data_IF_134198760284
#
_entry.id   IF_134198760284
#
_cell.length_a   1.000
_cell.length_b   1.000
_cell.length_c   1.000
_cell.angle_alpha   90.00
_cell.angle_beta   90.00
_cell.angle_gamma   90.00
#
_symmetry.space_group_name_H-M   'P 1'
#
loop_
_entity.id
_entity.type
_entity.pdbx_description
1 polymer ?
#
# COMPACT_ATOMS: atom_id res chain seq x y z
N UNK A 1 -73.32 -18.91 -31.61
CA UNK A 1 -72.20 -19.65 -30.62
C UNK A 1 -71.44 -18.05 -30.03
N UNK A 2 -71.69 -17.54 -28.90
CA UNK A 2 -71.04 -16.59 -27.96
C UNK A 2 -70.02 -17.27 -27.29
N UNK A 3 -68.46 -16.63 -27.78
CA UNK A 3 -67.85 -17.16 -26.67
C UNK A 3 -67.30 -15.74 -25.90
N UNK A 4 -67.45 -15.61 -24.53
CA UNK A 4 -66.68 -14.36 -23.70
C UNK A 4 -65.32 -14.70 -23.31
N UNK A 5 -64.52 -14.05 -23.56
CA UNK A 5 -63.21 -13.90 -22.99
C UNK A 5 -62.73 -14.61 -21.34
N UNK A 6 -61.98 -15.06 -21.11
CA UNK A 6 -62.16 -15.42 -19.70
C UNK A 6 -61.63 -14.02 -19.33
N UNK A 7 -61.72 -14.11 -17.95
CA UNK A 7 -61.49 -12.65 -17.06
C UNK A 7 -59.89 -12.60 -16.62
N UNK A 8 -59.53 -11.12 -16.91
CA UNK A 8 -58.32 -11.16 -16.69
C UNK A 8 -57.37 -11.04 -14.86
N UNK A 9 -56.15 -11.62 -15.09
CA UNK A 9 -55.97 -12.10 -13.74
C UNK A 9 -55.74 -11.12 -12.81
N UNK A 10 -55.71 -11.24 -11.61
CA UNK A 10 -55.44 -9.68 -10.82
C UNK A 10 -53.90 -9.28 -10.73
N UNK A 11 -53.86 -8.81 -11.13
CA UNK A 11 -52.05 -7.87 -10.68
C UNK A 11 -51.98 -7.59 -9.43
N UNK A 12 -50.62 -8.09 -8.98
CA UNK A 12 -49.93 -8.38 -7.57
C UNK A 12 -49.89 -6.54 -7.41
N UNK A 13 -49.53 -6.53 -6.49
CA UNK A 13 -49.81 -5.07 -6.12
C UNK A 13 -47.90 -4.92 -6.02
N UNK A 14 -47.04 -3.46 -6.50
CA UNK A 14 -46.30 -2.85 -6.76
C UNK A 14 -45.65 -3.25 -5.74
N UNK A 15 -44.95 -4.02 -5.28
CA UNK A 15 -43.68 -3.98 -4.36
C UNK A 15 -42.91 -3.28 -4.33
N UNK A 16 -42.19 -2.05 -3.28
CA UNK A 16 -41.59 -1.20 -3.93
C UNK A 16 -40.37 -1.71 -4.99
N UNK A 17 -39.64 -1.33 -5.71
CA UNK A 17 -38.98 -1.49 -6.79
C UNK A 17 -37.88 -0.75 -5.95
N UNK A 18 -37.17 -1.86 -5.41
CA UNK A 18 -35.34 -1.87 -5.04
C UNK A 18 -35.08 -1.29 -6.14
N UNK A 19 -34.71 -0.06 -5.68
CA UNK A 19 -33.11 0.71 -6.85
C UNK A 19 -32.20 0.16 -6.92
N UNK A 20 -32.23 -0.40 -7.34
CA UNK A 20 -31.18 -1.28 -7.83
C UNK A 20 -30.13 -0.04 -8.40
N UNK A 21 -29.04 0.72 -7.34
CA UNK A 21 -27.89 1.39 -7.40
C UNK A 21 -27.13 0.79 -8.55
N UNK A 22 -27.69 1.31 -10.00
CA UNK A 22 -26.91 0.61 -10.94
C UNK A 22 -25.27 1.78 -11.04
N UNK A 23 -24.00 0.92 -10.52
CA UNK A 23 -22.86 1.47 -10.28
C UNK A 23 -22.69 1.93 -11.88
N UNK A 24 -22.47 2.56 -12.51
CA UNK A 24 -21.34 2.90 -13.41
C UNK A 24 -19.94 2.18 -13.72
N UNK A 25 -19.79 0.92 -13.47
CA UNK A 25 -18.28 0.76 -13.21
C UNK A 25 -17.81 -0.19 -14.85
N UNK A 26 -18.50 0.40 -15.77
CA UNK A 26 -17.96 -0.31 -16.99
C UNK A 26 -16.41 0.53 -17.57
N UNK A 27 -15.26 -0.27 -18.12
CA UNK A 27 -14.25 0.58 -18.40
C UNK A 27 -13.86 1.82 -17.68
N UNK A 28 -13.43 1.82 -16.25
CA UNK A 28 -12.87 2.34 -15.28
C UNK A 28 -11.17 2.11 -15.62
N UNK A 29 -10.67 3.07 -15.46
CA UNK A 29 -9.41 2.72 -14.92
C UNK A 29 -8.94 2.65 -13.48
N UNK A 30 -8.06 2.15 -13.14
CA UNK A 30 -7.93 2.14 -11.66
C UNK A 30 -7.83 3.57 -10.95
N UNK A 31 -7.17 4.64 -11.66
CA UNK A 31 -7.25 6.01 -10.73
C UNK A 31 -8.93 6.51 -11.03
N UNK A 32 -9.63 6.21 -11.68
CA UNK A 32 -10.95 6.45 -11.71
C UNK A 32 -12.24 5.62 -11.32
N UNK A 33 -11.76 5.05 -10.32
CA UNK A 33 -12.27 3.94 -9.71
C UNK A 33 -13.67 4.79 -8.79
N UNK A 34 -13.15 6.07 -8.53
CA UNK A 34 -14.20 7.00 -7.28
C UNK A 34 -15.05 7.52 -8.25
N UNK A 35 -15.23 7.38 -9.57
CA UNK A 35 -16.46 7.50 -10.43
C UNK A 35 -17.53 6.32 -10.51
N UNK A 36 -17.50 4.97 -9.78
CA UNK A 36 -17.90 3.56 -10.13
C UNK A 36 -19.38 4.18 -9.03
N UNK A 37 -19.48 5.25 -7.65
CA UNK A 37 -20.45 5.73 -6.94
C UNK A 37 -20.46 6.85 -7.61
N UNK A 38 -22.16 6.47 -8.30
CA UNK A 38 -22.71 7.93 -9.03
C UNK A 38 -23.24 9.01 -7.61
N UNK A 39 -23.09 8.55 -6.20
CA UNK A 39 -23.92 9.63 -5.29
C UNK A 39 -22.27 10.05 -4.76
N UNK A 40 -21.20 9.68 -4.99
CA UNK A 40 -20.00 10.72 -4.49
C UNK A 40 -20.12 11.87 -5.14
N UNK A 41 -20.07 12.71 -4.29
CA UNK A 41 -19.93 14.22 -5.04
C UNK A 41 -18.37 14.76 -5.33
N UNK A 42 -18.13 15.65 -6.01
CA UNK A 42 -16.69 16.24 -6.57
C UNK A 42 -16.20 16.41 -5.23
N UNK A 43 -16.33 17.11 -3.95
CA UNK A 43 -15.94 16.97 -2.67
C UNK A 43 -15.79 16.08 -1.49
N UNK A 44 -16.44 15.06 -2.05
CA UNK A 44 -17.01 13.70 -0.89
C UNK A 44 -15.53 13.05 -0.66
N UNK A 45 -14.36 12.83 -1.86
CA UNK A 45 -13.48 12.60 -1.48
C UNK A 45 -11.85 13.52 -0.21
N UNK A 46 -12.72 14.57 -0.57
CA UNK A 46 -11.60 15.33 0.52
C UNK A 46 -12.16 15.80 2.05
N UNK A 47 -13.74 15.02 2.12
CA UNK A 47 -13.96 14.72 3.36
C UNK A 47 -13.80 13.95 4.01
N UNK A 48 -13.42 13.09 3.30
CA UNK A 48 -12.96 11.47 3.40
C UNK A 48 -11.92 11.15 3.85
N UNK A 49 -11.44 12.30 3.39
CA UNK A 49 -9.69 12.64 3.78
C UNK A 49 -9.24 13.41 5.21
N UNK A 50 -10.60 14.23 5.06
CA UNK A 50 -10.30 15.03 6.23
C UNK A 50 -10.82 14.32 7.68
N UNK A 51 -11.77 12.88 7.73
CA UNK A 51 -12.30 12.29 8.44
C UNK A 51 -11.16 11.32 8.59
N UNK A 52 -10.68 10.90 7.52
CA UNK A 52 -9.44 9.75 7.68
C UNK A 52 -7.79 10.28 8.83
N UNK A 53 -7.78 11.61 8.29
CA UNK A 53 -6.40 12.20 8.81
C UNK A 53 -7.09 12.64 10.17
N UNK A 54 -7.96 12.62 10.55
CA UNK A 54 -8.92 13.32 12.38
C UNK A 54 -8.40 12.32 12.73
N UNK A 55 -9.25 11.27 12.10
CA UNK A 55 -9.04 9.09 13.18
C UNK A 55 -7.79 9.21 13.25
N UNK A 56 -6.87 8.98 12.26
CA UNK A 56 -4.92 9.29 12.49
C UNK A 56 -4.53 9.66 13.39
N UNK A 57 -5.04 10.90 13.25
CA UNK A 57 -3.58 11.18 14.03
C UNK A 57 -4.38 11.45 15.52
N UNK A 58 -5.85 10.86 15.69
CA UNK A 58 -6.42 10.73 17.08
C UNK A 58 -5.71 8.96 17.66
N UNK A 59 -5.85 8.10 16.81
CA UNK A 59 -4.75 6.71 17.07
C UNK A 59 -3.47 7.23 16.73
N UNK A 60 -2.53 7.85 16.15
CA UNK A 60 -1.45 8.25 16.10
C UNK A 60 -0.93 8.40 17.48
N UNK A 61 -1.56 9.60 18.03
CA UNK A 61 -1.42 10.32 19.65
C UNK A 61 -1.59 8.50 20.96
N UNK A 62 -2.74 8.11 20.92
CA UNK A 62 -2.67 6.95 21.53
C UNK A 62 -1.81 6.51 21.50
N UNK A 63 -0.88 6.07 20.29
CA UNK A 63 0.31 5.21 20.21
C UNK A 63 1.47 5.99 20.57
N UNK A 64 1.73 6.84 20.44
CA UNK A 64 2.52 7.83 20.73
C UNK A 64 3.01 7.77 22.69
N UNK A 65 1.52 8.19 22.84
CA UNK A 65 1.66 7.88 24.39
C UNK A 65 2.22 6.16 24.74
N UNK A 66 1.26 5.11 24.46
CA UNK A 66 2.24 4.05 24.40
C UNK A 66 3.60 3.58 24.42
N UNK A 67 3.90 4.37 23.44
CA UNK A 67 5.30 4.46 23.24
C UNK A 67 6.46 5.23 24.43
N UNK A 68 5.65 6.01 24.57
CA UNK A 68 6.54 6.93 25.15
C UNK A 68 6.60 6.20 26.98
N UNK A 69 5.08 5.65 27.59
CA UNK A 69 5.53 4.26 28.27
C UNK A 69 5.97 3.28 28.73
N UNK A 70 6.24 2.91 27.14
CA UNK A 70 7.53 1.61 26.80
C UNK A 70 8.67 2.11 26.62
N UNK A 71 8.55 3.37 26.37
CA UNK A 71 9.91 3.76 26.19
C UNK A 71 10.64 3.83 27.97
N UNK A 72 10.03 4.46 28.49
CA UNK A 72 9.93 4.96 30.38
C UNK A 72 10.01 4.21 31.39
N UNK A 73 9.03 3.12 30.56
CA UNK A 73 9.79 1.42 31.29
C UNK A 73 10.54 0.71 31.00
N UNK A 74 11.34 1.27 30.17
CA UNK A 74 12.64 0.61 29.69
C UNK A 74 14.46 1.79 30.03
N UNK A 75 13.67 2.65 30.56
CA UNK A 75 14.76 3.59 31.30
C UNK A 75 15.46 4.10 29.95
N UNK A 76 14.61 4.70 28.59
CA UNK A 76 14.99 5.25 27.75
C UNK A 76 14.36 6.68 27.51
N UNK A 77 14.76 7.68 27.75
CA UNK A 77 14.36 8.97 27.51
C UNK A 77 14.15 9.37 26.46
N UNK A 78 12.68 9.79 25.96
CA UNK A 78 12.22 10.36 24.77
C UNK A 78 13.08 11.07 23.87
N UNK A 79 14.43 11.94 24.55
CA UNK A 79 14.80 12.48 23.99
C UNK A 79 16.10 11.55 22.97
N UNK A 80 16.79 10.35 23.59
CA UNK A 80 17.38 9.43 22.97
C UNK A 80 16.48 8.61 21.86
N UNK A 81 15.46 8.53 22.09
CA UNK A 81 14.56 8.06 20.90
C UNK A 81 14.28 9.27 19.78
N UNK A 82 14.15 10.29 19.72
CA UNK A 82 14.68 11.35 18.68
C UNK A 82 15.47 11.20 17.99
N UNK A 83 16.76 11.22 19.01
CA UNK A 83 18.22 11.67 18.38
C UNK A 83 18.71 10.33 17.86
N UNK A 84 18.08 9.41 18.26
CA UNK A 84 18.89 8.03 18.03
C UNK A 84 17.68 6.69 17.23
N UNK A 85 17.47 6.47 16.26
CA UNK A 85 16.25 5.76 15.79
C UNK A 85 16.49 4.78 15.51
N UNK A 86 17.76 4.59 15.74
CA UNK A 86 18.16 2.94 15.62
C UNK A 86 17.51 1.80 17.44
N UNK A 87 17.57 2.62 18.23
CA UNK A 87 16.60 2.08 18.90
C UNK A 87 15.17 1.26 18.80
N UNK A 88 14.69 1.61 17.65
CA UNK A 88 13.52 0.65 16.89
C UNK A 88 13.62 -0.40 16.79
N UNK A 89 15.30 -0.92 16.32
CA UNK A 89 16.19 -1.88 15.89
C UNK A 89 16.18 -3.12 17.43
N UNK A 90 16.69 -2.15 18.35
CA UNK A 90 17.10 -2.56 19.42
C UNK A 90 16.41 -3.26 20.51
N UNK A 91 15.07 -2.55 20.13
CA UNK A 91 13.66 -2.41 21.50
C UNK A 91 12.43 -3.37 20.68
N UNK A 92 11.91 -4.36 20.61
CA UNK A 92 11.06 -4.98 20.26
C UNK A 92 9.25 -4.25 20.43
N UNK A 93 9.60 -3.83 21.44
CA UNK A 93 7.81 -3.32 21.65
C UNK A 93 8.36 -1.25 21.10
N UNK A 94 9.26 -0.77 21.24
CA UNK A 94 9.31 0.31 20.02
C UNK A 94 9.28 0.08 18.64
N UNK A 95 9.70 -1.17 18.43
CA UNK A 95 9.75 -1.16 16.77
C UNK A 95 8.36 -1.75 16.54
N UNK A 96 7.56 -2.24 17.07
CA UNK A 96 5.69 -2.71 17.02
C UNK A 96 5.39 -1.30 17.59
N UNK A 97 5.23 -0.54 17.70
CA UNK A 97 5.03 0.27 18.01
C UNK A 97 4.67 1.42 16.97
N UNK A 98 6.33 1.69 16.88
CA UNK A 98 6.45 2.59 15.23
C UNK A 98 5.80 1.81 13.96
N UNK A 99 5.83 1.15 13.89
CA UNK A 99 5.39 0.25 12.58
C UNK A 99 3.60 -0.01 12.94
N UNK A 100 2.92 -0.23 14.02
CA UNK A 100 1.39 -0.11 14.18
C UNK A 100 1.38 1.07 14.15
N UNK A 101 1.88 2.14 14.30
CA UNK A 101 1.54 4.10 14.14
C UNK A 101 0.82 4.02 12.82
N UNK A 102 1.87 3.52 11.96
CA UNK A 102 1.45 3.40 10.16
C UNK A 102 0.87 2.71 10.23
N UNK A 103 0.41 1.48 10.11
CA UNK A 103 -0.78 0.20 10.57
C UNK A 103 -2.19 1.02 10.62
N UNK A 104 -2.22 2.23 11.72
CA UNK A 104 -2.93 3.24 11.86
C UNK A 104 -3.82 4.13 11.14
N UNK A 105 -3.48 4.02 9.80
CA UNK A 105 -3.61 4.43 8.60
C UNK A 105 -5.09 3.51 7.70
N UNK A 106 -4.92 2.10 8.14
CA UNK A 106 -5.55 1.27 7.39
C UNK A 106 -6.87 1.43 8.29
N UNK A 107 -7.40 1.23 9.57
CA UNK A 107 -8.90 1.70 10.16
C UNK A 107 -9.04 2.67 9.84
N UNK A 108 -8.18 3.96 9.79
CA UNK A 108 -8.34 5.78 9.57
C UNK A 108 -9.31 5.87 8.56
N UNK A 109 -8.42 5.20 7.36
CA UNK A 109 -8.96 5.42 5.89
C UNK A 109 -10.38 4.29 6.00
N UNK A 110 -10.71 2.72 6.18
CA UNK A 110 -11.84 2.23 6.21
C UNK A 110 -12.97 2.74 7.01
N UNK A 111 -12.41 3.82 8.31
CA UNK A 111 -13.62 4.50 9.12
C UNK A 111 -14.38 5.52 8.62
N UNK A 112 -13.44 6.44 7.61
CA UNK A 112 -13.43 7.38 7.19
C UNK A 112 -14.40 7.21 5.94
N UNK A 113 -14.43 6.06 4.45
CA UNK A 113 -15.25 5.57 3.63
C UNK A 113 -16.35 4.97 4.21
N UNK A 114 -16.72 4.17 5.59
CA UNK A 114 -17.75 3.99 6.28
C UNK A 114 -18.40 4.82 6.01
N UNK A 115 -18.32 6.23 6.57
CA UNK A 115 -18.98 7.47 6.44
C UNK A 115 -19.29 8.03 4.91
N UNK A 116 -18.56 8.84 4.83
CA UNK A 116 -18.48 9.15 3.15
C UNK A 116 -17.86 8.93 1.78
N UNK A 117 -17.02 7.84 2.02
CA UNK A 117 -16.37 7.03 0.64
C UNK A 117 -17.15 6.45 -0.59
N UNK A 118 -16.86 6.24 -1.37
CA UNK A 118 -17.09 5.94 -2.47
C UNK A 118 -17.94 4.25 -2.75
N UNK A 119 -18.78 3.76 -3.11
CA UNK A 119 -19.06 2.72 -3.15
C UNK A 119 -18.74 2.03 -4.20
N UNK A 120 -18.27 0.63 -5.09
CA UNK A 120 -18.33 -0.50 -3.31
C UNK A 120 -16.93 -0.41 -2.79
N UNK A 121 -16.65 -0.60 -1.92
CA UNK A 121 -15.85 -0.34 -1.06
C UNK A 121 -13.98 -0.66 -1.61
N UNK A 122 -14.32 -1.77 -1.78
CA UNK A 122 -13.77 -2.91 -2.33
C UNK A 122 -12.95 -2.41 -3.65
N UNK A 123 -13.70 -1.14 -4.36
CA UNK A 123 -12.55 -0.81 -5.33
C UNK A 123 -11.27 0.06 -4.83
N UNK A 124 -11.01 0.34 -4.27
CA UNK A 124 -9.71 1.00 -3.47
C UNK A 124 -9.08 0.09 -3.83
N UNK A 125 -8.85 -1.35 -3.81
CA UNK A 125 -7.60 -2.37 -4.03
C UNK A 125 -7.51 -2.65 -5.53
N UNK A 126 -8.54 -2.74 -6.06
CA UNK A 126 -8.56 -2.90 -7.84
C UNK A 126 -9.77 -3.10 -8.07
N UNK A 127 -9.75 -2.28 -9.83
CA UNK A 127 -10.77 -3.09 -10.52
C UNK A 127 -11.84 -4.30 -10.29
N UNK A 128 -11.30 -5.40 -9.64
CA UNK A 128 -12.26 -6.47 -9.15
C UNK A 128 -12.69 -6.36 -7.98
N UNK A 129 -12.47 -4.80 -7.26
CA UNK A 129 -13.20 -4.69 -6.03
C UNK A 129 -12.59 -5.76 -4.99
N UNK A 130 -11.37 -6.47 -4.86
CA UNK A 130 -10.81 -6.94 -3.87
C UNK A 130 -9.12 -6.93 -4.00
N UNK A 131 -8.69 -7.50 -3.37
CA UNK A 131 -7.19 -8.20 -4.00
C UNK A 131 -7.36 -9.25 -4.51
N UNK A 132 -6.95 -9.28 -5.90
CA UNK A 132 -5.94 -10.24 -6.54
C UNK A 132 -5.35 -11.10 -5.88
N UNK A 133 -5.44 -12.40 -5.05
CA UNK A 133 -4.32 -13.40 -4.69
C UNK A 133 -3.73 -13.82 -5.51
N UNK A 134 -4.47 -14.00 -6.96
CA UNK A 134 -3.74 -14.63 -7.87
C UNK A 134 -2.44 -13.98 -8.88
N UNK A 135 -2.41 -12.48 -8.47
CA UNK A 135 -1.51 -11.92 -8.76
C UNK A 135 -0.56 -11.44 -7.65
N UNK A 136 -0.81 -11.10 -6.43
CA UNK A 136 -0.58 -10.90 -5.33
C UNK A 136 0.85 -11.44 -4.76
N UNK A 137 0.27 -12.96 -5.34
CA UNK A 137 1.12 -13.85 -4.68
C UNK A 137 2.38 -14.37 -5.34
N UNK A 138 1.97 -14.09 -7.11
CA UNK A 138 3.17 -14.32 -8.11
C UNK A 138 4.25 -13.09 -8.19
N UNK A 139 3.26 -11.78 -7.40
CA UNK A 139 4.36 -10.81 -7.58
C UNK A 139 5.10 -10.70 -6.44
N UNK A 140 4.93 -10.89 -4.92
CA UNK A 140 5.53 -11.07 -4.10
C UNK A 140 6.78 -11.79 -4.30
N UNK A 141 6.63 -13.22 -4.81
CA UNK A 141 7.65 -14.21 -5.04
C UNK A 141 8.69 -13.59 -5.93
N UNK A 142 8.04 -12.68 -7.09
CA UNK A 142 9.28 -11.82 -8.17
C UNK A 142 9.65 -11.23 -7.35
N UNK A 143 9.21 -9.92 -6.15
CA UNK A 143 10.14 -9.16 -5.29
C UNK A 143 10.88 -9.59 -4.56
N UNK A 144 10.89 -10.92 -3.87
CA UNK A 144 11.35 -11.45 -2.86
C UNK A 144 12.77 -12.60 -3.93
N UNK A 145 12.55 -12.70 -4.75
CA UNK A 145 13.62 -13.50 -5.92
C UNK A 145 14.21 -12.53 -6.35
N UNK A 146 14.12 -11.29 -7.06
CA UNK A 146 15.11 -9.98 -7.44
C UNK A 146 15.76 -9.62 -6.28
N UNK A 147 15.17 -9.08 -5.07
CA UNK A 147 15.98 -8.66 -4.17
C UNK A 147 17.18 -9.29 -3.50
N UNK A 148 16.75 -10.75 -3.60
CA UNK A 148 17.37 -11.98 -2.98
C UNK A 148 18.72 -12.14 -4.08
N UNK A 149 18.16 -12.00 -5.19
CA UNK A 149 19.56 -12.38 -5.62
C UNK A 149 20.38 -11.29 -5.96
N UNK A 150 19.97 -9.85 -5.70
CA UNK A 150 20.47 -8.91 -5.83
C UNK A 150 21.81 -9.09 -4.53
N UNK A 151 20.98 -8.91 -3.49
CA UNK A 151 21.86 -8.93 -2.15
C UNK A 151 22.35 -10.18 -1.79
N UNK A 152 22.26 -11.40 -2.63
CA UNK A 152 23.33 -12.26 -2.83
C UNK A 152 24.64 -12.18 -3.34
N UNK A 153 24.55 -11.41 -4.74
CA UNK A 153 25.38 -10.82 -5.21
C UNK A 153 26.07 -9.99 -4.95
N UNK A 154 25.29 -8.80 -4.09
CA UNK A 154 26.59 -8.35 -3.32
C UNK A 154 27.33 -8.38 -2.41
N UNK A 155 26.61 -9.69 -1.63
CA UNK A 155 27.45 -10.45 -0.73
C UNK A 155 28.31 -10.99 -0.92
N UNK A 156 28.22 -11.77 -2.51
CA UNK A 156 29.67 -12.72 -2.62
C UNK A 156 30.55 -11.62 -3.44
N UNK A 157 29.75 -10.53 -4.34
CA UNK A 157 31.35 -9.35 -4.75
C UNK A 157 32.30 -8.85 -3.40
N UNK A 158 31.46 -8.36 -2.16
CA UNK A 158 31.75 -7.47 -1.67
C UNK A 158 32.52 -8.42 -0.50
N UNK A 159 32.90 -9.79 -0.89
CA UNK A 159 33.84 -10.41 0.00
C UNK A 159 32.67 -10.37 1.78
N UNK A 160 31.42 -11.04 2.02
CA UNK A 160 31.12 -10.90 3.25
C UNK A 160 31.52 -10.48 4.53
N UNK A 161 32.56 -9.20 4.15
CA UNK A 161 32.85 -8.53 5.31
C UNK A 161 31.75 -7.93 5.92
N UNK A 162 30.95 -8.14 6.77
CA UNK A 162 29.77 -7.33 7.73
C UNK A 162 30.44 -6.03 7.83
N UNK A 163 29.92 -5.26 7.88
CA UNK A 163 30.36 -3.57 8.87
C UNK A 163 30.07 -4.09 9.91
N UNK A 164 30.75 -3.42 10.70
CA UNK A 164 30.87 -3.12 12.57
C UNK A 164 29.03 -2.71 12.39
N UNK A 165 28.61 -3.27 13.45
CA UNK A 165 27.20 -2.66 13.89
C UNK A 165 26.91 -1.45 14.81
N UNK A 166 26.29 -0.75 13.58
CA UNK A 166 26.17 0.75 14.30
C UNK A 166 25.08 0.96 15.21
N UNK A 167 24.71 0.14 15.73
CA UNK A 167 23.43 -0.23 17.15
C UNK A 167 23.97 -1.19 17.84
N UNK A 168 23.40 -1.23 19.22
CA UNK A 168 23.99 -2.27 20.50
C UNK A 168 23.40 -3.75 19.38
N UNK A 169 23.47 -4.80 19.77
CA UNK A 169 22.96 -6.38 19.11
C UNK A 169 21.94 -6.09 20.17
N UNK A 170 20.37 -6.39 19.30
CA UNK A 170 19.64 -6.97 20.30
C UNK A 170 19.84 -8.81 20.96
N UNK A 171 19.62 -8.75 22.22
CA UNK A 171 19.76 -10.38 22.82
C UNK A 171 19.24 -11.32 21.73
N UNK A 172 20.10 -12.71 21.96
CA UNK A 172 19.27 -13.26 20.74
C UNK A 172 17.68 -13.23 20.79
N UNK A 173 16.94 -13.28 22.02
CA UNK A 173 15.38 -13.47 21.85
C UNK A 173 14.58 -12.54 21.35
N UNK A 174 15.38 -10.97 21.72
CA UNK A 174 14.94 -9.95 20.91
C UNK A 174 15.32 -9.91 19.48
N UNK A 175 16.23 -10.51 19.51
CA UNK A 175 16.55 -10.65 17.66
C UNK A 175 15.17 -11.46 17.11
N UNK A 176 15.05 -12.80 17.84
CA UNK A 176 13.80 -13.34 16.94
C UNK A 176 12.38 -12.67 17.08
N UNK A 177 12.37 -12.24 17.82
CA UNK A 177 10.71 -11.36 18.37
C UNK A 177 10.63 -10.66 17.56
N UNK A 178 12.22 -9.71 16.82
CA UNK A 178 12.10 -8.36 15.87
C UNK A 178 11.72 -9.00 14.45
N UNK A 179 13.06 -10.18 14.42
CA UNK A 179 12.62 -10.92 13.09
C UNK A 179 10.55 -11.65 12.51
N UNK A 180 10.21 -11.49 13.43
CA UNK A 180 8.41 -12.04 13.84
C UNK A 180 8.06 -10.62 13.47
N UNK A 181 8.10 -9.67 14.01
CA UNK A 181 7.58 -8.26 13.78
C UNK A 181 7.61 -7.77 12.50
N UNK A 182 8.78 -7.99 12.35
CA UNK A 182 9.67 -7.34 10.67
C UNK A 182 8.47 -7.83 10.10
N UNK A 183 8.84 -9.86 9.90
CA UNK A 183 7.17 -10.81 8.99
C UNK A 183 5.88 -10.36 8.97
N UNK A 184 5.62 -9.86 10.39
CA UNK A 184 4.04 -9.27 10.23
C UNK A 184 3.43 -8.07 10.14
N UNK A 185 4.02 -6.86 10.51
CA UNK A 185 3.76 -5.74 10.75
C UNK A 185 4.08 -4.94 9.63
N UNK A 186 5.57 -5.53 8.74
CA UNK A 186 5.72 -4.48 7.92
C UNK A 186 5.27 -4.76 6.64
N UNK A 187 4.73 -6.13 6.42
CA UNK A 187 3.81 -6.33 4.82
C UNK A 187 2.28 -5.44 5.12
N UNK A 188 1.83 -5.40 6.47
CA UNK A 188 0.39 -4.43 6.99
C UNK A 188 1.03 -3.13 6.88
N UNK A 189 1.80 -2.56 7.20
CA UNK A 189 2.54 -1.53 6.94
C UNK A 189 2.81 -0.87 5.23
N UNK A 190 3.14 -1.37 4.84
CA UNK A 190 3.44 -1.36 3.12
C UNK A 190 1.87 -1.33 2.91
N UNK A 191 1.46 -2.06 3.03
CA UNK A 191 -0.31 -2.41 2.34
C UNK A 191 -1.01 -0.94 2.43
N UNK A 192 -0.77 -0.46 4.49
CA UNK A 192 -1.08 0.89 5.00
C UNK A 192 -0.83 2.05 4.03
N UNK A 193 0.46 2.01 3.33
CA UNK A 193 0.72 3.22 2.92
C UNK A 193 0.46 3.29 1.29
N UNK A 194 0.16 1.95 0.28
CA UNK A 194 0.06 1.76 -0.45
C UNK A 194 -1.22 1.94 -0.69
N UNK A 195 -2.02 1.66 0.34
CA UNK A 195 -3.84 2.06 0.85
C UNK A 195 -3.55 3.75 0.76
N UNK A 196 -3.35 4.46 1.06
CA UNK A 196 -2.82 5.45 1.48
C UNK A 196 -3.03 5.89 -0.02
N UNK A 197 -1.43 6.45 -0.37
CA UNK A 197 -1.22 7.05 -1.69
C UNK A 197 -1.86 6.98 -3.03
N UNK A 198 -1.74 5.41 -2.75
CA UNK A 198 -2.47 4.37 -4.52
C UNK A 198 -3.75 4.18 -3.95
N UNK A 199 -4.09 3.79 -3.04
CA UNK A 199 -5.54 3.79 -2.81
C UNK A 199 -6.59 4.55 -2.93
N UNK A 200 -6.33 5.35 -1.93
CA UNK A 200 -6.86 6.89 -1.64
C UNK A 200 -6.81 7.92 -2.72
N UNK A 201 -5.31 8.68 -2.44
CA UNK A 201 -5.49 9.77 -2.79
C UNK A 201 -5.36 9.67 -4.50
N UNK A 202 -4.20 8.77 -5.48
CA UNK A 202 -4.65 8.58 -6.88
C UNK A 202 -6.25 8.35 -7.10
N UNK A 203 -6.97 7.84 -6.48
CA UNK A 203 -8.38 7.68 -7.24
C UNK A 203 -9.37 9.04 -6.98
N UNK A 204 -8.77 9.81 -5.75
CA UNK A 204 -9.30 10.93 -5.33
C UNK A 204 -8.69 12.23 -6.45
N UNK A 205 -7.54 12.00 -6.89
CA UNK A 205 -6.90 13.35 -7.81
C UNK A 205 -7.46 12.93 -9.17
N UNK A 206 -7.67 11.03 -9.63
CA UNK A 206 -8.49 10.80 -10.77
C UNK A 206 -9.86 11.19 -11.01
N UNK A 207 -10.90 11.76 -9.60
CA UNK A 207 -11.74 12.13 -10.17
C UNK A 207 -11.82 13.65 -10.60
N UNK A 208 -11.16 14.10 -10.62
CA UNK A 208 -10.81 15.42 -11.09
C UNK A 208 -10.36 15.71 -12.29
N UNK A 209 -8.80 14.39 -11.94
CA UNK A 209 -7.89 14.45 -13.31
C UNK A 209 -7.95 13.25 -14.26
N UNK A 210 -8.49 13.45 -15.50
CA UNK A 210 -8.56 12.14 -16.40
C UNK A 210 -7.09 11.58 -16.89
N UNK A 211 -6.39 12.51 -16.97
CA UNK A 211 -5.00 11.45 -17.58
C UNK A 211 -4.37 11.19 -15.92
N UNK A 212 -3.78 10.09 -15.86
CA UNK A 212 -3.42 9.07 -15.09
C UNK A 212 -1.86 9.45 -14.42
N UNK A 213 -1.13 10.35 -15.24
CA UNK A 213 0.03 11.01 -14.52
C UNK A 213 0.26 12.08 -13.56
N UNK A 214 -0.61 13.05 -13.36
CA UNK A 214 -0.80 13.84 -11.97
C UNK A 214 -1.29 13.23 -10.87
N UNK A 215 -2.49 11.65 -11.16
CA UNK A 215 -2.45 10.82 -10.10
C UNK A 215 -1.58 10.05 -9.54
N UNK A 216 -0.55 9.71 -10.67
CA UNK A 216 1.01 8.74 -10.68
C UNK A 216 1.92 9.92 -9.39
N UNK A 217 2.10 11.10 -10.16
CA UNK A 217 3.43 11.81 -9.89
C UNK A 217 3.22 12.11 -8.61
N UNK A 218 2.06 13.03 -8.33
CA UNK A 218 1.83 13.98 -7.04
C UNK A 218 1.59 12.80 -5.65
N UNK A 219 0.99 12.29 -5.21
CA UNK A 219 0.90 11.16 -4.35
C UNK A 219 2.50 10.36 -4.74
N UNK A 220 3.16 10.23 -5.39
CA UNK A 220 4.58 9.68 -5.26
C UNK A 220 5.67 10.94 -4.83
N UNK A 221 5.37 12.48 -5.25
CA UNK A 221 6.24 13.34 -4.47
C UNK A 221 5.65 13.38 -2.86
N UNK A 222 4.18 13.54 -2.89
CA UNK A 222 3.41 13.64 -1.12
C UNK A 222 4.59 12.23 -0.50
N UNK A 223 4.61 11.19 -0.93
CA UNK A 223 5.23 9.74 -0.35
C UNK A 223 6.94 9.76 -0.22
N UNK A 224 7.45 11.11 -1.18
CA UNK A 224 8.76 11.41 -0.88
C UNK A 224 8.64 12.20 0.16
N UNK A 225 8.25 13.25 0.59
CA UNK A 225 7.88 13.87 1.51
C UNK A 225 7.65 13.58 2.75
N UNK A 226 6.87 12.57 2.88
CA UNK A 226 7.27 11.78 4.11
C UNK A 226 7.98 10.95 4.54
N UNK A 227 9.29 11.09 4.07
CA UNK A 227 10.39 10.55 4.66
C UNK A 227 11.64 11.68 5.07
N UNK A 228 12.57 11.12 5.75
CA UNK A 228 13.50 12.06 5.94
C UNK A 228 14.62 11.76 5.66
N UNK A 229 14.86 11.14 4.44
CA UNK A 229 16.38 10.54 3.70
C UNK A 229 17.31 12.24 3.13
N UNK A 230 18.59 12.22 2.87
CA UNK A 230 19.34 12.89 2.31
C UNK A 230 18.53 12.84 1.12
N UNK A 231 19.02 14.07 -0.09
CA UNK A 231 18.20 13.82 -2.16
C UNK A 231 18.82 12.56 -2.30
N UNK A 232 19.55 11.91 -2.01
CA UNK A 232 19.81 10.81 -3.23
C UNK A 232 18.67 9.27 -2.71
N UNK A 233 18.48 9.26 -1.30
CA UNK A 233 17.16 8.42 -0.77
C UNK A 233 16.09 8.92 -0.57
N UNK A 234 15.65 10.49 -0.88
CA UNK A 234 14.74 11.03 -1.56
C UNK A 234 14.11 10.47 -3.09
N UNK A 235 15.03 10.59 -3.27
CA UNK A 235 14.82 10.31 -5.36
C UNK A 235 14.40 8.66 -5.28
N UNK A 236 15.35 8.22 -4.75
CA UNK A 236 14.51 6.54 -4.60
C UNK A 236 13.73 6.44 -4.42
N UNK A 237 12.72 7.01 -3.05
CA UNK A 237 11.60 6.79 -3.12
C UNK A 237 10.73 7.86 -3.42
N UNK A 238 10.93 8.85 -4.31
CA UNK A 238 10.08 9.11 -4.99
C UNK A 238 9.84 8.19 -6.23
N UNK A 239 11.12 7.73 -7.12
CA UNK A 239 11.32 6.68 -7.88
C UNK A 239 9.98 5.52 -7.82
N UNK A 240 10.26 4.69 -6.81
CA UNK A 240 9.73 4.35 -6.21
C UNK A 240 7.87 4.27 -5.91
N UNK A 241 8.03 5.45 -5.76
CA UNK A 241 6.42 6.25 -5.64
C UNK A 241 5.75 6.15 -7.24
N UNK A 242 6.88 6.94 -7.97
CA UNK A 242 6.15 6.78 -9.62
C UNK A 242 6.24 5.16 -10.07
N UNK A 243 6.86 4.03 -9.83
CA UNK A 243 6.86 3.24 -10.65
C UNK A 243 5.40 2.25 -9.47
N UNK A 244 5.19 2.56 -8.36
CA UNK A 244 4.29 2.16 -7.73
C UNK A 244 2.86 2.22 -7.70
N UNK A 245 2.74 3.92 -8.51
CA UNK A 245 1.41 4.36 -8.64
C UNK A 245 1.09 3.86 -10.38
N UNK A 246 2.35 4.03 -11.52
CA UNK A 246 2.30 3.50 -12.55
C UNK A 246 1.94 2.42 -12.39
N UNK A 247 2.14 0.85 -11.51
CA UNK A 247 1.67 -0.33 -11.59
C UNK A 247 0.43 -0.39 -10.99
N UNK A 248 -0.07 0.28 -10.17
CA UNK A 248 -1.64 0.87 -9.79
C UNK A 248 -2.21 0.98 -10.88
N UNK A 249 -1.90 1.66 -11.46
CA UNK A 249 -2.34 2.43 -13.37
C UNK A 249 -2.73 1.12 -14.36
N UNK A 250 -1.79 0.73 -14.31
CA UNK A 250 -1.28 -0.29 -15.60
C UNK A 250 -2.22 -1.87 -15.52
N UNK A 251 -1.93 -2.17 -13.87
CA UNK A 251 -2.09 -3.82 -13.45
C UNK A 251 -4.01 -3.65 -13.28
N UNK A 252 -4.14 -2.37 -13.23
CA UNK A 252 -5.43 -2.19 -12.15
C UNK A 252 -5.43 -1.74 -11.07
N UNK A 253 -5.02 -2.40 -10.40
CA UNK A 253 -4.98 -2.66 -8.75
C UNK A 253 -3.68 -2.47 -8.04
N UNK A 254 -3.73 -2.73 -6.52
CA UNK A 254 -2.63 -2.54 -5.72
C UNK A 254 -1.25 -3.87 -5.55
N UNK A 255 -1.72 -5.24 -6.00
CA UNK A 255 -1.23 -5.79 -5.89
C UNK A 255 0.50 -5.85 -6.13
N UNK A 256 0.80 -5.39 -7.35
CA UNK A 256 2.30 -5.57 -7.45
C UNK A 256 2.66 -4.59 -6.79
N UNK A 257 1.95 -3.40 -6.23
CA UNK A 257 2.51 -2.01 -6.43
C UNK A 257 3.20 -2.27 -3.88
N UNK A 258 2.26 -3.08 -3.97
CA UNK A 258 1.90 -3.83 -2.09
C UNK A 258 3.41 -4.59 -2.01
N UNK A 259 3.42 -5.95 -2.98
CA UNK A 259 4.58 -6.74 -3.55
C UNK A 259 5.69 -6.00 -3.62
N UNK A 260 6.16 -5.11 -4.41
CA UNK A 260 7.22 -4.54 -4.31
C UNK A 260 7.73 -3.66 -2.97
N UNK A 261 7.39 -2.94 -2.23
CA UNK A 261 7.16 -2.35 -1.03
C UNK A 261 7.58 -3.35 -0.26
N UNK A 262 6.59 -4.28 -0.04
CA UNK A 262 7.04 -5.30 1.02
C UNK A 262 8.00 -6.17 0.50
N UNK A 263 8.91 -6.52 -0.29
CA UNK A 263 9.51 -7.17 -0.62
C UNK A 263 11.14 -6.38 -0.83
N UNK A 264 10.86 -4.76 -0.75
CA UNK A 264 11.84 -4.15 -0.51
C UNK A 264 12.41 -4.02 0.77
N UNK A 265 10.99 -3.57 1.67
CA UNK A 265 11.43 -3.00 3.56
C UNK A 265 11.23 -4.08 3.89
N UNK A 266 11.29 -5.82 4.10
CA UNK A 266 11.38 -6.94 4.57
C UNK A 266 12.70 -6.96 4.15
N UNK A 267 12.97 -7.13 3.19
CA UNK A 267 14.23 -7.59 2.77
C UNK A 267 15.05 -6.31 3.70
N UNK A 268 15.12 -5.09 2.97
CA UNK A 268 15.88 -4.04 3.71
C UNK A 268 16.02 -4.78 5.40
N UNK A 269 14.92 -4.53 6.17
CA UNK A 269 15.11 -4.28 7.61
C UNK A 269 15.74 -5.95 7.83
N UNK A 270 15.26 -6.94 7.13
CA UNK A 270 15.96 -8.32 7.72
C UNK A 270 17.53 -8.19 7.30
N UNK A 271 18.29 -7.29 6.53
CA UNK A 271 19.46 -7.28 6.41
C UNK A 271 20.08 -6.29 6.74
N UNK A 272 19.65 -5.34 7.55
CA UNK A 272 19.60 -4.23 8.29
C UNK A 272 20.07 -4.53 9.82
N UNK A 273 18.91 -5.64 10.27
CA UNK A 273 19.24 -6.32 11.56
C UNK A 273 20.42 -7.27 11.64
N UNK A 274 20.23 -8.05 10.44
CA UNK A 274 21.73 -9.25 10.36
C UNK A 274 22.90 -8.11 10.36
N UNK A 275 23.49 -7.01 9.43
CA UNK A 275 24.23 -6.68 9.21
C UNK A 275 24.74 -5.70 10.57
N UNK A 276 23.47 -5.55 11.37
CA UNK A 276 23.80 -4.27 12.28
C UNK A 276 23.70 -2.50 11.28
N UNK A 277 22.96 -2.74 10.47
CA UNK A 277 22.94 -1.46 9.92
C UNK A 277 21.58 -0.29 10.28
N UNK A 278 21.88 0.75 9.96
CA UNK A 278 20.24 1.55 10.68
C UNK A 278 18.90 1.83 9.66
N UNK A 279 18.77 1.42 9.32
CA UNK A 279 17.79 1.35 8.41
C UNK A 279 16.79 2.89 7.91
N UNK A 280 17.10 3.68 9.18
CA UNK A 280 16.06 4.52 9.78
C UNK A 280 17.19 5.96 9.28
N UNK A 281 18.66 5.54 9.15
CA UNK A 281 19.61 6.27 8.85
C UNK A 281 18.92 7.77 7.99
N UNK A 282 18.88 8.91 8.20
CA UNK A 282 18.75 9.92 7.06
C UNK A 282 19.32 10.14 6.40
N UNK A 283 21.09 9.98 6.40
CA UNK A 283 22.14 10.51 5.49
C UNK A 283 22.74 9.49 5.29
N UNK A 284 23.33 9.47 3.84
CA UNK A 284 24.82 9.12 3.53
C UNK A 284 24.11 7.86 2.84
N UNK A 285 23.04 8.13 1.75
CA UNK A 285 22.69 7.19 0.51
C UNK A 285 23.83 7.50 -0.26
N UNK A 286 24.41 6.53 -1.09
CA UNK A 286 25.13 6.73 -1.94
C UNK A 286 24.77 6.87 -3.21
N UNK A 287 25.14 7.61 -3.95
CA UNK A 287 24.52 8.26 -5.80
C UNK A 287 24.12 6.63 -6.01
N UNK A 288 25.52 5.74 -6.19
CA UNK A 288 25.05 4.53 -6.77
C UNK A 288 24.41 3.81 -6.06
N UNK A 289 23.90 3.88 -5.28
CA UNK A 289 23.13 2.79 -4.51
C UNK A 289 21.72 3.20 -4.58
N UNK A 290 21.53 4.09 -4.64
CA UNK A 290 20.23 4.60 -4.82
C UNK A 290 19.61 4.31 -6.69
N UNK A 291 20.83 4.62 -7.60
CA UNK A 291 20.76 4.48 -8.80
C UNK A 291 20.37 2.85 -9.39
N UNK A 292 21.12 1.47 -8.57
CA UNK A 292 21.08 0.47 -8.66
C UNK A 292 19.67 0.06 -8.01
N UNK A 293 19.36 0.84 -6.66
CA UNK A 293 17.71 0.50 -6.35
C UNK A 293 16.58 1.20 -7.51
N UNK A 294 16.63 1.93 -7.76
CA UNK A 294 15.66 2.60 -8.61
C UNK A 294 16.01 1.24 -10.02
N UNK A 295 17.24 0.78 -10.54
CA UNK A 295 17.55 -0.02 -11.60
C UNK A 295 16.56 -0.86 -11.08
N UNK A 296 16.93 -1.46 -10.05
CA UNK A 296 15.93 -2.53 -9.53
C UNK A 296 14.46 -2.77 -9.58
N UNK A 297 14.22 -1.95 -9.03
CA UNK A 297 12.96 -1.58 -9.19
C UNK A 297 12.62 -1.62 -10.86
N UNK A 298 13.09 -0.94 -11.59
CA UNK A 298 12.65 -1.19 -12.84
C UNK A 298 12.40 -2.45 -13.24
N UNK A 299 13.64 -3.10 -12.87
CA UNK A 299 13.33 -4.26 -13.59
C UNK A 299 12.58 -5.14 -12.88
N UNK A 300 12.11 -5.11 -11.59
CA UNK A 300 10.52 -5.37 -11.48
C UNK A 300 9.30 -5.33 -12.06
N UNK A 301 9.13 -3.41 -11.86
CA UNK A 301 8.04 -2.99 -13.07
C UNK A 301 8.09 -3.88 -14.91
N UNK A 302 9.09 -4.09 -15.03
CA UNK A 302 9.00 -4.78 -16.43
C UNK A 302 8.59 -6.08 -16.32
N UNK A 303 8.99 -6.83 -15.39
CA UNK A 303 8.65 -8.27 -15.06
C UNK A 303 7.52 -8.36 -14.38
N UNK A 304 6.82 -7.51 -13.59
CA UNK A 304 5.38 -7.81 -13.37
C UNK A 304 4.10 -6.71 -14.38
N UNK A 305 4.50 -6.05 -15.26
CA UNK A 305 4.25 -6.11 -16.61
C UNK A 305 3.55 -6.95 -17.65
N UNK A 306 4.63 -7.88 -17.57
CA UNK A 306 5.24 -8.92 -18.32
C UNK A 306 4.01 -10.53 -18.03
N UNK A 307 4.39 -10.80 -16.59
CA UNK A 307 3.13 -10.88 -15.86
C UNK A 307 1.56 -10.92 -16.19
N UNK A 308 1.86 -9.75 -15.73
CA UNK A 308 0.37 -8.60 -16.15
C UNK A 308 -0.32 -9.34 -17.23
N UNK A 309 0.49 -8.90 -18.97
CA UNK A 309 0.14 -9.03 -19.94
C UNK A 309 -0.05 -10.29 -20.39
N UNK A 310 0.61 -11.25 -20.03
CA UNK A 310 0.27 -13.01 -20.21
C UNK A 310 -0.80 -13.44 -19.81
N UNK A 311 -1.35 -12.68 -18.28
CA UNK A 311 -2.76 -13.09 -17.91
C UNK A 311 -3.54 -12.56 -18.50
N UNK A 312 -3.12 -11.43 -18.69
CA UNK A 312 -4.45 -10.40 -19.74
C UNK A 312 -4.90 -11.30 -21.25
N UNK A 313 -3.64 -11.73 -21.52
CA UNK A 313 -3.97 -12.41 -23.10
C UNK A 313 -4.54 -13.98 -23.05
N UNK A 314 -5.02 -14.28 -21.52
CA UNK A 314 -5.27 -15.14 -21.23
C UNK A 314 -7.10 -15.28 -20.42
N UNK A 315 -7.00 -14.00 -20.50
CA UNK A 315 -8.55 -13.57 -20.30
C UNK A 315 -8.59 -13.48 -18.54
N UNK A 316 -8.23 -13.51 -17.69
CA UNK A 316 -7.55 -14.12 -16.53
C UNK A 316 -7.60 -12.76 -15.55
N UNK A 317 -7.55 -11.78 -16.01
CA UNK A 317 -7.40 -10.55 -15.22
C UNK A 317 -7.61 -9.35 -16.44
N UNK A 318 -7.69 -8.01 -15.98
CA UNK A 318 -8.15 -7.07 -16.98
C UNK A 318 -7.48 -5.46 -16.48
N UNK A 319 -7.21 -4.63 -16.79
CA UNK A 319 -6.99 -3.50 -16.46
C UNK A 319 -8.33 -2.26 -15.71
N UNK A 320 -9.14 -2.63 -16.27
CA UNK A 320 -10.20 -1.76 -16.45
C UNK A 320 -11.75 -2.74 -15.59
N UNK A 321 -12.81 -1.88 -15.12
CA UNK A 321 -13.48 -2.51 -14.53
C UNK A 321 -14.33 -3.13 -16.01
N UNK A 322 -14.82 -4.46 -15.46
CA UNK A 322 -15.87 -5.20 -15.97
C UNK A 322 -17.20 -4.97 -16.06
N UNK A 323 -18.23 -5.10 -17.18
CA UNK A 323 -19.11 -5.12 -16.63
C UNK A 323 -19.34 -6.62 -15.71
N UNK A 324 -20.44 -6.26 -14.53
CA UNK A 324 -20.97 -7.02 -13.76
C UNK A 324 -22.03 -8.15 -15.07
N UNK A 325 -21.40 -9.46 -14.52
CA UNK A 325 -21.66 -10.37 -15.18
C UNK A 325 -23.34 -10.98 -14.35
N UNK A 326 -24.11 -10.15 -14.81
CA UNK A 326 -25.66 -10.41 -14.62
C UNK A 326 -25.72 -12.18 -15.16
N UNK A 327 -25.63 -13.14 -13.75
CA UNK A 327 -26.05 -14.15 -14.19
C UNK A 327 -27.65 -14.56 -14.58
N UNK A 328 -28.44 -14.42 -16.01
CA UNK A 328 -29.42 -15.03 -16.09
C UNK A 328 -29.92 -16.29 -15.24
#
# INVERSE_FOLDING_TARGET
MNTTPPPASPQAPFGPAASGRSSRTDGLAYHRLSHADPETRWYSPLLEGLLGVAVFIGLSLMLSLLMAAAAMGSGISLHEITENRSLVMEHPALFALTFLSLIAIVPSLFLARLVVGPKPWGLIHSVAGRLRRSLLLPYLGLGFVIYGIYYAVMVAVSGASLPDYRYSQPSQVEFWVIVVLILLLVPVQCYAEELAYRGFMMQTLGRWIRTPWLPIVLPAALFMFSHTYDAWGLGFVFAMGVYAGFLCWYTGGLEASVSLHVANNVTLLLLSLVAGLDPFASEGVAPMDALQGIALEGLYVVLACLIFNARARRGEVSRETQPLKVDN
#
